data_IF_465277812808
#
_entry.id   IF_465277812808
#
_cell.length_a   1.000
_cell.length_b   1.000
_cell.length_c   1.000
_cell.angle_alpha   90.00
_cell.angle_beta   90.00
_cell.angle_gamma   90.00
#
_symmetry.space_group_name_H-M   'P 1'
#
loop_
_entity.id
_entity.type
_entity.pdbx_description
1 polymer ?
#
# COMPACT_ATOMS: atom_id res chain seq x y z
N UNK A 1 -39.49 -14.06 5.52
CA UNK A 1 -37.99 -14.61 5.31
C UNK A 1 -37.30 -15.06 4.12
N UNK A 2 -37.78 -16.11 3.72
CA UNK A 2 -37.79 -16.89 2.26
C UNK A 2 -37.39 -16.32 1.38
N UNK A 3 -38.21 -15.44 0.35
CA UNK A 3 -37.60 -14.43 -0.25
C UNK A 3 -36.09 -13.72 -0.50
N UNK A 4 -35.11 -13.67 0.71
CA UNK A 4 -34.36 -12.63 0.95
C UNK A 4 -33.40 -13.71 1.48
N UNK A 5 -33.22 -14.70 1.72
CA UNK A 5 -32.71 -16.12 2.54
C UNK A 5 -30.81 -15.79 2.25
N UNK A 6 -30.77 -15.72 0.99
CA UNK A 6 -29.01 -15.68 0.33
C UNK A 6 -28.51 -14.33 0.93
N UNK A 7 -29.46 -12.85 0.72
CA UNK A 7 -29.16 -11.57 1.48
C UNK A 7 -28.56 -11.80 2.95
N UNK A 8 -29.70 -12.49 3.90
CA UNK A 8 -29.40 -12.62 5.23
C UNK A 8 -28.13 -13.42 5.27
N UNK A 9 -27.46 -14.82 4.15
CA UNK A 9 -26.67 -15.47 5.03
C UNK A 9 -25.37 -14.61 4.01
N UNK A 10 -25.19 -13.86 3.25
CA UNK A 10 -24.37 -12.99 2.67
C UNK A 10 -23.88 -11.94 3.24
N UNK A 11 -24.59 -11.69 3.85
CA UNK A 11 -24.69 -10.10 5.74
C UNK A 11 -24.21 -10.89 6.43
N UNK A 12 -24.49 -11.92 7.03
CA UNK A 12 -24.02 -12.89 8.09
C UNK A 12 -22.69 -13.13 7.80
N UNK A 13 -22.36 -13.64 6.27
CA UNK A 13 -20.99 -14.16 6.46
C UNK A 13 -19.94 -12.73 6.50
N UNK A 14 -20.68 -11.38 6.29
CA UNK A 14 -19.76 -10.45 6.75
C UNK A 14 -20.24 -9.60 7.80
N UNK A 15 -20.51 -10.20 9.15
CA UNK A 15 -21.06 -9.08 10.18
C UNK A 15 -20.04 -9.34 10.35
N UNK A 16 -19.07 -8.17 11.35
CA UNK A 16 -17.79 -8.46 12.35
C UNK A 16 -18.04 -8.88 13.96
N UNK A 17 -19.69 -8.84 13.93
CA UNK A 17 -20.11 -9.77 15.31
C UNK A 17 -20.08 -11.42 15.19
N UNK A 18 -20.19 -12.09 13.82
CA UNK A 18 -20.87 -13.47 13.86
C UNK A 18 -20.06 -14.20 14.44
N UNK A 19 -20.34 -15.31 15.32
CA UNK A 19 -19.40 -16.22 15.99
C UNK A 19 -18.70 -17.18 15.66
N UNK A 20 -18.17 -17.72 15.74
CA UNK A 20 -16.79 -18.64 14.73
C UNK A 20 -17.91 -20.15 14.53
N UNK A 21 -18.95 -20.56 15.11
CA UNK A 21 -19.63 -21.67 14.79
C UNK A 21 -21.18 -21.33 13.60
N UNK A 22 -21.31 -19.99 13.76
CA UNK A 22 -21.80 -19.26 12.55
C UNK A 22 -20.90 -19.65 11.35
N UNK A 23 -19.75 -18.99 11.49
CA UNK A 23 -18.62 -19.09 10.40
C UNK A 23 -18.45 -20.54 9.84
N UNK A 24 -18.50 -21.40 10.55
CA UNK A 24 -18.20 -23.02 10.09
C UNK A 24 -19.77 -23.23 9.11
N UNK A 25 -20.61 -23.15 9.75
CA UNK A 25 -21.91 -23.47 9.08
C UNK A 25 -22.25 -22.66 7.63
N UNK A 26 -21.53 -21.55 7.83
CA UNK A 26 -21.54 -20.63 6.28
C UNK A 26 -20.70 -20.66 5.22
N UNK A 27 -19.71 -21.56 5.72
CA UNK A 27 -18.47 -22.00 5.07
C UNK A 27 -19.06 -23.54 4.47
N UNK A 28 -20.23 -23.58 4.52
CA UNK A 28 -20.81 -25.05 3.87
C UNK A 28 -22.00 -24.51 3.36
N UNK A 29 -22.33 -23.13 3.26
CA UNK A 29 -23.76 -22.71 2.82
C UNK A 29 -23.88 -22.43 1.42
N UNK A 30 -24.41 -22.50 0.75
CA UNK A 30 -24.78 -22.70 -0.87
C UNK A 30 -24.66 -20.77 -1.02
N UNK A 31 -23.75 -20.14 -0.78
CA UNK A 31 -23.61 -18.59 -1.18
C UNK A 31 -22.05 -18.09 -1.26
N UNK A 32 -22.13 -16.84 -2.05
CA UNK A 32 -20.71 -16.39 -2.16
C UNK A 32 -20.23 -16.03 -0.96
N UNK A 33 -18.73 -17.27 -0.61
CA UNK A 33 -18.08 -17.69 0.04
C UNK A 33 -16.94 -16.55 0.44
N UNK A 34 -16.67 -15.79 -0.79
CA UNK A 34 -15.45 -14.71 -0.80
C UNK A 34 -15.60 -13.70 0.11
N UNK A 35 -16.72 -12.87 1.14
CA UNK A 35 -17.04 -12.60 2.37
C UNK A 35 -16.34 -13.18 3.30
N UNK A 36 -16.45 -14.37 3.63
CA UNK A 36 -15.86 -15.23 4.48
C UNK A 36 -14.90 -15.69 4.51
N UNK A 37 -14.22 -16.04 2.79
CA UNK A 37 -12.21 -15.98 3.04
C UNK A 37 -11.74 -14.93 2.89
N UNK A 38 -11.89 -13.52 3.17
CA UNK A 38 -11.39 -12.54 3.40
C UNK A 38 -11.51 -12.30 4.85
N UNK A 39 -12.41 -13.00 5.82
CA UNK A 39 -12.21 -12.64 6.96
C UNK A 39 -11.00 -12.71 7.98
N UNK A 40 -10.62 -11.61 8.62
CA UNK A 40 -9.44 -11.84 9.60
C UNK A 40 -9.41 -12.96 10.64
N UNK A 41 -11.16 -13.01 11.11
CA UNK A 41 -11.40 -13.47 12.34
C UNK A 41 -11.86 -15.13 11.99
N UNK A 42 -11.44 -15.61 11.19
CA UNK A 42 -11.99 -16.90 10.33
C UNK A 42 -10.99 -17.99 10.76
N UNK A 43 -12.50 -19.28 11.44
CA UNK A 43 -11.93 -20.27 12.23
C UNK A 43 -11.20 -20.84 11.81
N UNK A 44 -10.44 -22.18 11.84
CA UNK A 44 -9.79 -23.09 11.32
C UNK A 44 -10.44 -24.11 10.71
N UNK A 45 -11.46 -24.72 11.06
CA UNK A 45 -12.57 -25.40 10.76
C UNK A 45 -12.96 -24.43 9.44
N UNK A 46 -13.33 -23.64 9.15
CA UNK A 46 -14.16 -22.90 8.20
C UNK A 46 -12.94 -22.86 7.09
N UNK A 47 -11.61 -22.24 7.54
CA UNK A 47 -10.57 -22.44 6.58
C UNK A 47 -10.33 -23.44 5.86
N UNK A 48 -10.14 -24.43 6.96
CA UNK A 48 -10.40 -25.92 6.04
C UNK A 48 -10.97 -26.64 4.88
N UNK A 49 -12.82 -26.05 5.26
CA UNK A 49 -13.69 -26.12 4.21
C UNK A 49 -13.33 -25.20 2.88
N UNK A 50 -13.22 -24.05 3.14
CA UNK A 50 -12.61 -23.28 2.05
C UNK A 50 -11.46 -23.53 1.08
N UNK A 51 -10.16 -24.12 1.50
CA UNK A 51 -9.03 -25.06 1.06
C UNK A 51 -9.60 -25.92 -0.12
N UNK A 52 -10.91 -26.35 0.40
CA UNK A 52 -11.53 -27.70 -0.96
C UNK A 52 -12.61 -27.07 -1.76
N UNK A 53 -12.73 -25.66 -1.59
CA UNK A 53 -13.73 -24.84 -1.87
C UNK A 53 -13.74 -24.70 -4.29
N UNK A 54 -14.87 -25.42 -4.81
CA UNK A 54 -14.58 -25.33 -6.30
C UNK A 54 -14.36 -24.28 -6.70
N UNK A 55 -14.28 -23.08 -6.44
CA UNK A 55 -14.03 -21.63 -7.07
C UNK A 55 -12.70 -21.32 -6.49
N UNK A 56 -11.72 -21.07 -7.38
CA UNK A 56 -10.57 -21.06 -7.34
C UNK A 56 -10.61 -19.69 -6.41
N UNK A 57 -11.18 -18.70 -6.88
CA UNK A 57 -11.69 -17.07 -6.23
C UNK A 57 -11.47 -17.18 -4.97
N UNK A 58 -12.58 -18.05 -4.11
CA UNK A 58 -12.71 -18.29 -2.77
C UNK A 58 -11.63 -18.90 -2.14
N UNK A 59 -10.45 -19.80 -2.61
CA UNK A 59 -9.20 -20.47 -2.35
C UNK A 59 -8.69 -19.11 -2.54
N UNK A 60 -8.15 -18.43 -3.88
CA UNK A 60 -7.16 -17.49 -3.68
C UNK A 60 -7.62 -16.20 -2.72
N UNK A 61 -8.58 -16.17 -2.55
CA UNK A 61 -8.99 -15.10 -1.08
C UNK A 61 -8.58 -15.84 -0.05
N UNK A 62 -8.69 -17.22 0.32
CA UNK A 62 -8.07 -17.52 1.56
C UNK A 62 -6.60 -17.56 1.89
N UNK A 63 -6.31 -17.61 0.18
CA UNK A 63 -4.84 -17.83 0.12
C UNK A 63 -3.97 -16.38 0.94
N UNK A 64 -4.68 -15.51 0.42
CA UNK A 64 -4.14 -14.18 1.27
C UNK A 64 -4.27 -13.99 2.57
N UNK A 65 -5.01 -14.85 3.15
CA UNK A 65 -5.29 -14.91 4.80
C UNK A 65 -4.24 -14.56 5.88
N UNK A 66 -3.74 -13.33 6.67
CA UNK A 66 -2.36 -13.35 7.34
C UNK A 66 -2.12 -14.43 8.02
N UNK A 67 -3.40 -15.36 8.74
CA UNK A 67 -3.20 -15.88 9.98
C UNK A 67 -3.54 -17.77 8.99
N UNK A 68 -3.21 -18.20 8.49
CA UNK A 68 -3.30 -19.78 8.08
C UNK A 68 -2.62 -20.91 8.80
N UNK A 69 -3.53 -21.93 9.16
CA UNK A 69 -3.10 -23.09 9.34
C UNK A 69 -1.75 -23.13 8.77
N UNK A 70 -0.80 -24.60 8.77
CA UNK A 70 -0.31 -24.83 8.44
C UNK A 70 -0.68 -26.09 7.42
N UNK A 71 -1.48 -26.71 7.55
CA UNK A 71 -1.59 -27.92 6.72
C UNK A 71 -2.61 -27.02 5.81
N UNK A 72 -3.55 -25.94 5.78
CA UNK A 72 -4.04 -25.06 4.96
C UNK A 72 -3.27 -24.35 4.04
N UNK A 73 -2.23 -23.87 4.63
CA UNK A 73 -0.87 -23.55 3.87
C UNK A 73 -0.33 -25.01 2.82
N UNK A 74 -0.05 -25.58 3.06
CA UNK A 74 0.28 -27.13 2.34
C UNK A 74 -0.78 -27.16 1.12
N UNK A 75 -1.94 -27.02 1.46
CA UNK A 75 -3.25 -27.53 1.01
C UNK A 75 -2.97 -26.34 -0.63
N UNK A 76 -2.87 -25.15 0.15
CA UNK A 76 -3.28 -24.10 -0.99
C UNK A 76 -1.65 -23.74 -1.76
N UNK A 77 -0.86 -24.28 -1.21
CA UNK A 77 0.44 -24.36 -1.98
C UNK A 77 0.60 -25.42 -3.03
N UNK A 78 -0.48 -26.52 -3.05
CA UNK A 78 -0.25 -27.53 -3.74
C UNK A 78 -1.22 -27.19 -4.96
N UNK A 79 -2.06 -26.15 -4.64
CA UNK A 79 -3.46 -25.57 -5.53
C UNK A 79 -3.10 -26.07 -7.17
N UNK A 80 -4.15 -26.26 -7.63
CA UNK A 80 -3.93 -26.76 -9.03
C UNK A 80 -3.95 -25.28 -10.07
N UNK A 81 -4.26 -24.13 -9.28
CA UNK A 81 -4.22 -22.91 -10.02
C UNK A 81 -3.13 -22.37 -9.51
N UNK A 82 -1.96 -21.41 -10.35
CA UNK A 82 -1.04 -21.00 -9.90
C UNK A 82 -1.25 -19.45 -9.86
N UNK A 83 -2.60 -19.02 -9.63
CA UNK A 83 -2.55 -17.66 -9.22
C UNK A 83 -3.04 -17.81 -7.62
N UNK A 84 -3.55 -19.20 -7.15
CA UNK A 84 -3.91 -19.32 -5.73
C UNK A 84 -2.36 -19.68 -4.87
N UNK A 85 -1.47 -20.84 -5.63
CA UNK A 85 -0.35 -20.45 -5.37
C UNK A 85 0.54 -19.26 -4.86
N UNK A 86 0.64 -18.49 -5.87
CA UNK A 86 0.99 -17.56 -6.14
C UNK A 86 0.32 -16.04 -4.81
N UNK A 87 -0.51 -16.37 -4.78
CA UNK A 87 -1.23 -15.79 -3.70
C UNK A 87 -1.03 -15.92 -2.17
N UNK A 88 -0.69 -16.94 -2.23
CA UNK A 88 -0.50 -17.64 -0.90
C UNK A 88 1.59 -17.29 -0.81
N UNK A 89 1.99 -17.57 -1.13
CA UNK A 89 3.18 -16.90 -2.04
C UNK A 89 3.50 -15.60 -1.36
N UNK A 90 2.87 -14.37 -2.22
CA UNK A 90 3.12 -13.06 -1.95
C UNK A 90 3.17 -12.84 -0.11
N UNK A 91 2.68 -13.32 0.09
CA UNK A 91 2.39 -12.73 1.52
C UNK A 91 2.04 -11.68 2.00
N UNK A 92 1.47 -10.94 0.79
CA UNK A 92 1.47 -9.33 1.24
C UNK A 92 -0.23 -9.20 1.74
N UNK A 93 -0.40 -8.69 2.29
CA UNK A 93 -1.43 -7.70 2.56
C UNK A 93 -2.34 -7.62 1.25
N UNK A 94 -3.45 -8.07 0.97
CA UNK A 94 -4.07 -7.36 0.01
C UNK A 94 -4.74 -6.11 0.32
N UNK A 95 -4.83 -5.40 -0.08
CA UNK A 95 -5.83 -4.20 -0.20
C UNK A 95 -6.98 -4.46 0.20
N UNK A 96 -7.42 -4.80 1.60
CA UNK A 96 -8.89 -4.85 2.21
C UNK A 96 -9.15 -3.13 2.24
N UNK A 97 -9.68 -2.60 1.20
CA UNK A 97 -10.04 -0.96 1.19
C UNK A 97 -10.94 -0.61 1.82
N UNK A 98 -11.31 -1.34 3.70
CA UNK A 98 -12.17 -0.95 4.66
C UNK A 98 -11.49 -0.54 5.73
N UNK A 99 -10.92 0.32 6.73
CA UNK A 99 -10.61 0.55 7.97
C UNK A 99 -8.94 1.18 7.80
N UNK A 100 -8.89 2.48 8.30
CA UNK A 100 -7.61 2.56 9.34
C UNK A 100 -7.37 2.36 10.19
N UNK A 101 -6.40 1.68 10.48
CA UNK A 101 -5.42 1.45 11.43
C UNK A 101 -5.75 -0.33 11.77
N UNK A 102 -4.75 -0.97 11.12
CA UNK A 102 -3.21 -1.83 11.27
C UNK A 102 -2.95 -2.62 10.08
N UNK A 103 -1.99 -2.83 9.65
CA UNK A 103 -1.27 -3.71 8.20
C UNK A 103 -0.62 -5.03 9.16
N UNK A 104 -1.60 -5.39 9.67
CA UNK A 104 -0.97 -6.73 10.12
C UNK A 104 -0.57 -7.76 9.06
N UNK A 105 1.04 -7.56 8.93
CA UNK A 105 1.80 -8.49 7.81
C UNK A 105 1.63 -10.18 8.36
N UNK A 106 1.41 -10.82 7.39
CA UNK A 106 1.43 -12.12 7.13
C UNK A 106 2.01 -12.50 8.84
N UNK A 107 1.66 -14.03 9.26
CA UNK A 107 2.56 -14.50 9.65
C UNK A 107 3.62 -14.97 8.86
N UNK A 108 4.65 -16.02 9.10
CA UNK A 108 5.74 -16.47 8.11
C UNK A 108 4.98 -17.93 7.82
N UNK A 109 4.87 -18.46 6.39
CA UNK A 109 4.53 -19.52 6.27
C UNK A 109 5.38 -20.96 6.86
N UNK A 110 4.45 -21.95 6.96
CA UNK A 110 5.32 -23.19 7.28
C UNK A 110 6.87 -24.02 6.23
N UNK A 111 7.53 -24.57 6.69
CA UNK A 111 8.77 -24.91 5.96
C UNK A 111 8.75 -25.31 4.73
N UNK A 112 7.61 -26.48 4.77
CA UNK A 112 7.06 -26.96 3.67
C UNK A 112 6.62 -26.08 2.69
N UNK A 113 5.61 -25.35 2.80
CA UNK A 113 4.95 -24.32 2.34
C UNK A 113 6.13 -23.58 1.63
N UNK A 114 7.18 -23.14 1.81
CA UNK A 114 8.04 -22.33 1.47
C UNK A 114 8.86 -22.93 0.74
N UNK A 115 9.40 -24.25 0.88
CA UNK A 115 10.06 -25.26 0.43
C UNK A 115 9.51 -25.87 -1.41
N UNK A 116 7.72 -26.00 -1.16
CA UNK A 116 6.75 -26.25 -2.67
C UNK A 116 7.03 -24.80 -3.06
N UNK A 117 6.87 -23.60 -2.93
CA UNK A 117 6.60 -22.44 -3.63
C UNK A 117 7.69 -22.09 -4.59
N UNK A 118 9.04 -22.03 -3.05
CA UNK A 118 10.04 -22.28 -3.74
C UNK A 118 10.74 -22.58 -5.56
N UNK A 119 10.09 -24.21 -5.17
CA UNK A 119 10.27 -25.18 -6.63
C UNK A 119 9.34 -24.93 -7.09
N UNK A 120 8.18 -23.76 -7.43
CA UNK A 120 7.32 -24.06 -8.21
C UNK A 120 7.71 -23.91 -9.91
N UNK A 121 6.77 -24.58 -10.71
CA UNK A 121 7.08 -24.69 -12.10
C UNK A 121 7.02 -23.45 -12.58
N UNK A 122 6.34 -22.35 -12.16
CA UNK A 122 5.43 -20.89 -12.51
C UNK A 122 6.18 -19.80 -12.07
N UNK A 123 7.20 -19.38 -12.90
CA UNK A 123 8.14 -18.21 -12.14
C UNK A 123 7.58 -16.85 -11.34
N UNK A 124 6.23 -16.60 -12.11
CA UNK A 124 5.45 -15.60 -10.89
C UNK A 124 5.08 -16.50 -9.73
N UNK A 125 4.92 -17.48 -9.30
CA UNK A 125 4.88 -17.80 -7.95
C UNK A 125 6.27 -17.82 -7.22
N UNK A 126 7.63 -18.07 -8.03
CA UNK A 126 8.67 -17.83 -7.62
C UNK A 126 8.54 -16.45 -7.15
N UNK A 127 8.60 -15.52 -7.80
CA UNK A 127 8.56 -13.71 -8.01
C UNK A 127 7.76 -13.68 -6.97
N UNK A 128 6.21 -13.84 -6.95
CA UNK A 128 5.67 -13.71 -5.79
C UNK A 128 6.24 -13.98 -4.74
N UNK A 129 6.60 -15.01 -4.19
CA UNK A 129 7.60 -15.55 -3.11
C UNK A 129 8.81 -14.42 -2.43
N UNK A 130 9.50 -14.68 -3.24
CA UNK A 130 10.56 -13.49 -3.32
C UNK A 130 10.44 -11.99 -2.86
N UNK A 131 9.06 -11.56 -2.82
CA UNK A 131 8.32 -10.42 -2.58
C UNK A 131 8.03 -10.43 -0.75
N UNK A 132 8.00 -11.91 -0.92
CA UNK A 132 7.61 -12.47 0.37
C UNK A 132 8.58 -11.93 1.97
N UNK A 133 8.28 -11.04 2.73
CA UNK A 133 9.31 -10.48 3.92
C UNK A 133 9.30 -11.35 4.67
N UNK A 134 8.72 -12.55 4.77
CA UNK A 134 9.26 -13.46 6.16
C UNK A 134 9.57 -14.61 5.41
N UNK A 135 10.24 -14.49 4.29
CA UNK A 135 11.41 -15.38 3.23
C UNK A 135 12.59 -16.20 4.33
N UNK A 136 12.51 -17.36 4.57
CA UNK A 136 13.52 -17.82 5.05
C UNK A 136 14.67 -17.35 4.56
N UNK A 137 15.99 -16.84 5.02
CA UNK A 137 17.12 -16.58 4.15
C UNK A 137 18.50 -17.81 3.51
N UNK A 138 17.72 -19.22 4.02
CA UNK A 138 18.46 -19.72 3.11
C UNK A 138 17.79 -20.28 1.66
N UNK A 139 16.77 -20.31 1.83
CA UNK A 139 15.66 -20.13 0.80
C UNK A 139 15.62 -18.88 -0.02
N UNK A 140 15.99 -17.62 0.85
CA UNK A 140 16.19 -16.29 -0.17
C UNK A 140 17.65 -16.86 -1.10
N UNK A 141 18.79 -17.13 -0.30
CA UNK A 141 19.80 -17.60 -0.98
C UNK A 141 19.67 -18.46 -2.65
N UNK A 142 19.19 -19.30 -2.25
CA UNK A 142 18.90 -20.42 -3.50
C UNK A 142 18.37 -19.57 -4.66
N UNK A 143 17.31 -18.32 -4.39
CA UNK A 143 16.62 -17.59 -5.22
C UNK A 143 17.39 -16.93 -6.18
N UNK A 144 18.93 -16.58 -5.58
CA UNK A 144 19.47 -15.65 -6.00
C UNK A 144 20.51 -16.29 -7.36
N UNK A 145 20.36 -17.60 -7.28
CA UNK A 145 20.26 -18.47 -8.72
C UNK A 145 19.61 -19.02 -9.46
N UNK A 146 18.31 -18.74 -8.99
CA UNK A 146 17.07 -18.84 -10.14
C UNK A 146 17.78 -18.39 -11.67
N UNK A 147 16.70 -19.30 -11.87
CA UNK A 147 16.86 -19.53 -13.71
C UNK A 147 16.20 -17.91 -14.11
N UNK A 148 15.23 -17.50 -13.34
CA UNK A 148 14.66 -16.16 -13.59
C UNK A 148 15.22 -15.11 -13.60
N UNK A 149 15.71 -14.68 -14.14
CA UNK A 149 16.56 -12.85 -13.55
C UNK A 149 15.98 -12.46 -13.11
N UNK A 150 14.35 -12.20 -13.14
CA UNK A 150 13.58 -11.25 -12.29
C UNK A 150 13.51 -11.79 -11.29
N UNK A 151 13.26 -13.40 -10.67
CA UNK A 151 13.00 -13.81 -9.93
C UNK A 151 14.59 -13.82 -8.83
N UNK A 152 15.37 -13.43 -9.36
CA UNK A 152 16.82 -13.36 -8.96
C UNK A 152 17.06 -11.92 -8.46
N UNK A 153 16.83 -11.15 -9.33
CA UNK A 153 16.74 -9.45 -8.49
C UNK A 153 15.79 -9.13 -7.95
N UNK A 154 14.14 -9.59 -7.28
CA UNK A 154 13.67 -9.25 -6.72
C UNK A 154 14.23 -10.02 -5.26
N UNK A 155 14.58 -11.36 -5.28
CA UNK A 155 15.30 -11.84 -4.20
C UNK A 155 16.39 -11.39 -3.74
N UNK A 156 16.99 -10.82 -4.59
CA UNK A 156 18.28 -9.57 -3.55
C UNK A 156 17.99 -8.40 -3.25
N UNK A 157 16.57 -7.41 -3.55
CA UNK A 157 16.87 -6.33 -3.45
C UNK A 157 15.77 -6.38 -2.42
N UNK A 158 14.78 -7.62 -2.05
CA UNK A 158 14.15 -7.80 -1.05
C UNK A 158 14.59 -7.97 0.29
N UNK A 159 16.17 -8.80 0.09
CA UNK A 159 16.61 -9.08 1.07
C UNK A 159 17.10 -7.44 2.58
N UNK A 160 16.69 -7.76 3.47
CA UNK A 160 17.27 -6.89 4.33
C UNK A 160 18.19 -7.54 5.72
N UNK A 161 19.79 -7.10 5.39
CA UNK A 161 20.47 -6.24 4.45
C UNK A 161 20.63 -6.76 2.95
N UNK A 162 20.80 -5.76 2.39
CA UNK A 162 20.91 -6.18 1.01
C UNK A 162 21.81 -6.66 1.06
N UNK A 163 22.39 -7.55 0.18
CA UNK A 163 23.49 -8.48 -0.13
C UNK A 163 24.23 -7.68 -1.36
N UNK A 164 25.02 -6.70 -1.12
CA UNK A 164 25.47 -5.69 -2.18
C UNK A 164 26.38 -6.33 -2.79
N UNK A 165 27.01 -7.24 -2.55
CA UNK A 165 28.26 -8.46 -3.37
C UNK A 165 27.63 -9.02 -4.31
N UNK A 166 26.18 -9.31 -4.12
CA UNK A 166 25.23 -10.44 -4.78
C UNK A 166 24.71 -9.56 -6.16
N UNK A 167 24.07 -8.19 -5.36
CA UNK A 167 23.69 -7.20 -6.26
C UNK A 167 24.08 -6.83 -7.31
N UNK A 168 26.10 -6.35 -6.90
CA UNK A 168 26.71 -6.04 -7.89
C UNK A 168 27.01 -7.34 -9.01
N UNK A 169 27.11 -8.42 -8.62
CA UNK A 169 27.03 -9.86 -9.65
C UNK A 169 25.66 -9.60 -10.56
N UNK A 170 24.56 -9.52 -9.94
CA UNK A 170 23.04 -10.03 -10.40
C UNK A 170 23.34 -8.91 -11.50
N UNK A 171 23.81 -7.29 -11.13
CA UNK A 171 24.08 -6.09 -11.88
C UNK A 171 24.78 -6.42 -13.59
N UNK A 172 25.98 -7.15 -13.37
CA UNK A 172 26.73 -7.13 -14.09
C UNK A 172 25.89 -8.29 -15.06
N UNK A 173 25.16 -9.33 -14.53
CA UNK A 173 24.57 -10.17 -15.83
C UNK A 173 23.32 -9.93 -16.35
N UNK A 174 22.74 -8.68 -15.65
CA UNK A 174 21.29 -8.23 -16.46
C UNK A 174 21.06 -7.76 -17.23
N UNK A 175 20.39 -7.81 -18.00
CA UNK A 175 19.98 -6.97 -19.28
C UNK A 175 18.72 -6.17 -19.20
N UNK A 176 17.61 -6.72 -18.41
CA UNK A 176 16.22 -6.38 -18.40
C UNK A 176 16.11 -4.84 -17.16
N UNK A 177 15.86 -3.35 -18.09
CA UNK A 177 15.44 -2.16 -17.57
C UNK A 177 14.91 -2.40 -15.79
N UNK A 178 13.66 -3.37 -15.66
CA UNK A 178 12.78 -3.62 -14.41
C UNK A 178 13.82 -3.88 -13.32
N UNK A 179 14.74 -5.26 -13.69
CA UNK A 179 15.64 -6.31 -12.69
C UNK A 179 16.73 -4.88 -12.41
N UNK A 180 16.79 -3.93 -13.09
CA UNK A 180 18.39 -3.63 -12.81
C UNK A 180 17.98 -2.55 -12.21
N UNK A 181 16.84 -1.63 -12.45
CA UNK A 181 16.51 -0.32 -11.78
C UNK A 181 15.90 -1.33 -10.22
N UNK A 182 15.16 -2.40 -10.03
CA UNK A 182 14.97 -2.79 -9.10
C UNK A 182 16.53 -2.99 -7.89
N UNK A 183 17.11 -3.45 -8.64
CA UNK A 183 19.13 -4.06 -7.85
C UNK A 183 19.33 -2.10 -7.58
N UNK A 184 19.99 -1.77 -8.79
CA UNK A 184 20.57 -0.15 -8.54
C UNK A 184 19.34 0.38 -7.20
N UNK A 185 18.59 0.46 -6.93
CA UNK A 185 17.38 1.22 -5.69
C UNK A 185 18.22 0.59 -4.46
N UNK A 186 18.31 -0.70 -4.60
CA UNK A 186 19.02 -1.42 -3.52
C UNK A 186 20.55 -1.73 -3.11
N UNK A 187 21.22 -1.16 -4.47
CA UNK A 187 22.56 -1.32 -3.99
C UNK A 187 23.06 -0.29 -3.14
N UNK A 188 23.78 -0.54 -1.84
CA UNK A 188 24.35 0.48 -0.69
C UNK A 188 25.95 0.93 -1.67
N UNK A 189 26.44 1.83 -1.44
CA UNK A 189 27.40 2.40 -2.19
C UNK A 189 27.81 2.11 -3.32
N UNK A 190 28.53 2.63 -4.51
CA UNK A 190 28.91 2.98 -5.52
C UNK A 190 28.80 1.87 -6.32
N UNK A 191 28.35 1.71 -8.02
CA UNK A 191 28.15 0.97 -8.65
C UNK A 191 29.27 0.04 -9.28
N UNK A 192 29.39 -1.23 -8.76
CA UNK A 192 30.91 -2.22 -9.09
C UNK A 192 31.00 -1.53 -10.89
N UNK A 193 32.77 -1.62 -11.13
CA UNK A 193 33.43 -1.01 -11.92
C UNK A 193 32.48 -2.22 -13.49
N UNK A 194 32.74 -3.50 -12.81
CA UNK A 194 31.86 -4.33 -14.36
C UNK A 194 30.27 -4.21 -14.65
N UNK A 195 29.29 -4.10 -13.75
CA UNK A 195 28.43 -3.24 -13.97
C UNK A 195 28.33 -2.44 -14.63
N UNK A 196 29.26 -1.02 -14.43
CA UNK A 196 29.03 0.00 -15.31
C UNK A 196 29.80 -0.10 -16.63
N UNK A 197 30.81 -0.98 -16.89
CA UNK A 197 31.21 -1.39 -18.52
C UNK A 197 30.17 -2.12 -19.12
N UNK A 198 29.62 -2.61 -18.02
CA UNK A 198 28.24 -3.90 -19.05
C UNK A 198 27.42 -2.72 -19.53
N UNK A 199 26.52 -1.82 -18.36
CA UNK A 199 25.79 -1.19 -18.72
C UNK A 199 26.13 -0.23 -20.25
N UNK A 200 27.80 -0.10 -20.09
CA UNK A 200 27.87 1.11 -21.09
C UNK A 200 27.80 0.62 -22.50
N UNK A 201 27.98 -1.06 -22.59
CA UNK A 201 28.42 -1.79 -23.62
C UNK A 201 26.67 -1.96 -24.16
N UNK A 202 25.71 -2.07 -23.18
CA UNK A 202 24.60 -2.08 -23.67
C UNK A 202 24.22 -1.04 -23.86
N UNK A 203 24.00 0.73 -23.79
CA UNK A 203 24.39 1.65 -24.07
C UNK A 203 24.82 1.54 -25.65
N UNK A 204 25.87 1.23 -25.37
CA UNK A 204 26.46 1.43 -26.91
C UNK A 204 25.73 0.34 -28.29
N UNK A 205 25.35 -0.68 -27.72
CA UNK A 205 24.62 -2.09 -28.49
C UNK A 205 22.72 -1.54 -28.57
N UNK A 206 22.79 -0.62 -27.66
CA UNK A 206 21.04 -0.37 -28.07
C UNK A 206 20.60 0.35 -29.34
N UNK A 207 19.55 -0.12 -29.61
CA UNK A 207 18.93 0.82 -30.80
C UNK A 207 18.38 2.01 -30.87
N UNK A 208 17.87 1.92 -29.03
CA UNK A 208 16.75 3.04 -28.49
C UNK A 208 17.40 3.71 -27.86
N UNK A 209 17.27 4.78 -28.35
CA UNK A 209 17.97 6.29 -27.64
C UNK A 209 17.33 6.45 -26.24
N UNK A 210 16.29 6.18 -26.10
CA UNK A 210 15.37 7.22 -25.02
C UNK A 210 15.96 5.57 -23.51
N UNK A 211 15.71 4.48 -23.74
CA UNK A 211 16.31 3.71 -23.03
C UNK A 211 17.98 3.93 -22.81
N UNK A 212 19.06 4.21 -23.84
CA UNK A 212 20.14 4.29 -23.52
C UNK A 212 20.41 5.76 -22.47
N UNK A 213 19.87 6.82 -22.55
CA UNK A 213 19.40 8.02 -21.71
C UNK A 213 18.91 7.87 -20.38
N UNK A 214 18.36 6.68 -19.88
CA UNK A 214 17.15 6.20 -18.97
C UNK A 214 19.01 5.53 -18.23
N UNK A 215 19.83 4.38 -18.87
CA UNK A 215 20.50 4.08 -18.00
C UNK A 215 21.36 4.78 -17.68
N UNK A 216 22.15 6.08 -19.16
CA UNK A 216 23.34 6.97 -18.68
C UNK A 216 23.17 7.91 -17.22
N UNK A 217 21.60 8.10 -17.24
CA UNK A 217 21.47 9.12 -16.03
C UNK A 217 21.77 8.17 -14.33
N UNK A 218 21.12 6.51 -14.64
CA UNK A 218 21.48 5.65 -13.58
C UNK A 218 22.84 5.60 -13.55
N UNK A 219 23.39 5.98 -14.03
CA UNK A 219 25.45 5.05 -14.31
C UNK A 219 25.53 6.94 -13.14
N UNK A 220 25.30 7.82 -13.70
CA UNK A 220 25.52 9.12 -12.89
C UNK A 220 25.27 9.54 -11.94
N UNK A 221 23.68 8.78 -11.76
CA UNK A 221 23.64 9.14 -10.46
C UNK A 221 24.32 8.13 -8.84
N UNK A 222 24.82 6.90 -10.03
CA UNK A 222 25.54 5.95 -9.00
C UNK A 222 27.03 5.32 -8.90
N UNK A 223 27.82 6.13 -10.16
CA UNK A 223 28.98 5.87 -10.05
C UNK A 223 29.36 6.30 -9.02
N UNK A 224 30.77 5.64 -8.69
CA UNK A 224 31.96 6.20 -7.68
C UNK A 224 32.92 7.66 -8.62
N UNK A 225 32.43 8.95 -8.29
CA UNK A 225 32.69 9.86 -9.57
C UNK A 225 34.28 9.68 -8.63
N UNK A 226 34.67 9.75 -7.32
CA UNK A 226 36.16 9.60 -6.54
C UNK A 226 37.12 8.48 -7.54
N UNK A 227 36.79 7.65 -7.97
CA UNK A 227 37.66 6.39 -8.91
C UNK A 227 38.01 6.79 -10.02
N UNK A 228 38.94 6.24 -10.57
CA UNK A 228 39.90 6.96 -12.24
C UNK A 228 38.82 6.49 -13.41
N UNK A 229 37.92 5.83 -13.42
CA UNK A 229 36.91 6.12 -14.32
C UNK A 229 35.56 7.06 -14.11
N UNK A 230 35.45 7.01 -12.69
CA UNK A 230 34.35 7.93 -12.56
C UNK A 230 35.08 9.80 -12.72
N UNK A 231 36.25 10.01 -12.77
CA UNK A 231 37.08 11.37 -12.55
C UNK A 231 36.62 11.49 -14.10
N UNK A 232 37.21 9.97 -14.97
CA UNK A 232 36.73 11.10 -16.47
C UNK A 232 35.44 11.26 -16.93
N UNK A 233 34.55 10.75 -16.18
CA UNK A 233 33.56 10.40 -16.86
C UNK A 233 32.43 12.14 -15.93
N UNK A 234 33.49 12.53 -14.51
CA UNK A 234 32.62 13.68 -14.19
C UNK A 234 32.37 14.76 -15.04
N UNK A 235 33.68 15.03 -15.25
CA UNK A 235 33.70 16.06 -16.72
C UNK A 235 32.80 16.22 -17.36
N UNK A 236 32.21 15.11 -18.20
CA UNK A 236 31.67 14.63 -19.23
C UNK A 236 29.99 14.34 -18.83
N UNK A 237 29.78 14.35 -17.78
CA UNK A 237 28.25 14.11 -17.70
C UNK A 237 28.11 15.55 -17.06
N UNK A 238 29.06 16.61 -16.38
CA UNK A 238 28.57 17.72 -15.77
C UNK A 238 28.55 18.60 -17.21
N UNK A 239 28.80 18.46 -18.47
CA UNK A 239 28.70 19.44 -20.01
C UNK A 239 27.21 18.52 -20.08
N UNK A 240 26.79 17.81 -20.05
CA UNK A 240 25.36 17.32 -20.46
C UNK A 240 24.37 18.04 -19.44
N UNK A 241 23.21 18.62 -20.39
CA UNK A 241 22.38 18.98 -19.71
C UNK A 241 20.91 18.17 -18.78
N UNK A 242 21.40 16.73 -19.52
CA UNK A 242 20.10 15.42 -19.31
C UNK A 242 20.98 14.92 -18.14
N UNK A 243 22.04 15.14 -17.89
CA UNK A 243 22.57 14.12 -16.52
C UNK A 243 23.50 14.79 -15.21
N UNK A 244 23.39 16.57 -15.29
CA UNK A 244 23.61 17.05 -14.41
C UNK A 244 22.93 16.97 -12.91
N UNK A 245 21.68 16.84 -13.34
CA UNK A 245 20.66 16.40 -12.20
C UNK A 245 20.79 15.20 -11.51
N UNK A 246 21.09 13.65 -12.47
CA UNK A 246 21.62 12.80 -11.87
C UNK A 246 23.11 12.81 -10.81
N UNK A 247 23.77 13.64 -11.74
CA UNK A 247 25.36 14.12 -10.89
C UNK A 247 25.25 15.07 -9.52
N UNK A 248 24.36 15.61 -9.22
CA UNK A 248 24.02 16.53 -8.36
C UNK A 248 23.35 15.48 -7.30
N UNK A 249 22.74 14.47 -7.66
CA UNK A 249 22.45 13.34 -7.03
C UNK A 249 22.94 12.63 -6.01
N UNK A 250 24.27 12.10 -6.71
CA UNK A 250 26.06 11.07 -6.52
C UNK A 250 26.03 11.21 -5.72
N UNK A 251 26.21 10.63 -4.17
CA UNK A 251 26.82 10.81 -3.15
C UNK A 251 28.39 10.97 -3.05
N UNK A 252 28.82 10.86 -4.38
CA UNK A 252 30.53 10.95 -4.88
C UNK A 252 30.64 11.69 -4.92
N UNK A 253 29.89 12.81 -5.54
CA UNK A 253 30.54 13.88 -6.03
C UNK A 253 30.68 15.07 -4.75
N UNK A 254 31.92 15.62 -5.54
CA UNK A 254 33.10 16.41 -4.93
C UNK A 254 32.20 18.10 -4.03
N UNK A 255 32.27 18.59 -2.88
CA UNK A 255 31.23 19.64 -2.24
C UNK A 255 31.52 20.97 -3.19
N UNK A 256 32.72 21.28 -3.83
CA UNK A 256 33.20 22.18 -4.83
C UNK A 256 32.28 22.25 -5.40
N UNK A 257 31.95 20.92 -6.68
CA UNK A 257 30.87 20.67 -7.77
C UNK A 257 29.30 20.61 -7.11
N UNK A 258 29.40 20.61 -5.94
CA UNK A 258 28.03 20.54 -5.25
C UNK A 258 27.20 22.27 -5.28
N UNK A 259 28.53 22.95 -4.24
CA UNK A 259 28.13 23.98 -3.83
C UNK A 259 27.69 24.92 -5.50
N UNK A 260 28.65 24.63 -6.50
CA UNK A 260 28.49 25.15 -7.90
C UNK A 260 26.98 24.89 -8.18
N UNK A 261 26.66 23.56 -8.56
CA UNK A 261 25.42 23.21 -8.78
C UNK A 261 24.38 23.66 -7.68
N UNK A 262 24.16 24.01 -6.81
CA UNK A 262 23.34 24.87 -5.92
C UNK A 262 22.81 25.89 -6.45
N UNK A 263 23.77 27.10 -7.53
CA UNK A 263 23.31 27.51 -8.31
C UNK A 263 23.16 27.72 -9.61
N UNK A 264 22.63 26.51 -10.46
CA UNK A 264 22.64 26.14 -11.20
C UNK A 264 21.06 26.62 -12.14
N UNK A 265 21.19 27.11 -13.50
CA UNK A 265 20.05 27.55 -14.21
C UNK A 265 18.73 26.80 -14.18
N UNK A 266 19.07 25.20 -13.62
CA UNK A 266 18.14 24.73 -13.74
C UNK A 266 17.50 23.74 -12.71
N UNK A 267 16.12 23.81 -12.51
CA UNK A 267 15.40 23.75 -11.08
C UNK A 267 15.63 22.62 -10.71
N UNK A 268 15.76 21.36 -12.08
CA UNK A 268 16.00 19.93 -11.34
C UNK A 268 17.43 20.12 -10.72
N UNK A 269 18.03 20.34 -11.16
CA UNK A 269 19.60 20.07 -10.97
C UNK A 269 19.62 20.93 -9.15
N UNK A 270 19.19 22.12 -9.36
CA UNK A 270 18.82 22.83 -7.64
C UNK A 270 18.38 21.58 -6.76
N UNK A 271 17.14 21.23 -7.06
CA UNK A 271 16.23 19.94 -6.56
C UNK A 271 17.13 19.27 -6.15
N UNK A 272 18.05 18.55 -6.91
CA UNK A 272 18.48 17.41 -6.70
C UNK A 272 19.66 17.89 -5.57
N UNK A 273 20.31 18.92 -5.28
CA UNK A 273 21.41 19.50 -4.82
C UNK A 273 21.02 19.09 -3.46
N UNK A 274 19.32 19.72 -2.98
CA UNK A 274 19.28 20.35 -2.07
C UNK A 274 18.07 18.83 -1.50
N UNK A 275 18.42 17.79 -1.79
CA UNK A 275 17.53 16.59 -1.80
C UNK A 275 18.66 15.06 -1.12
N UNK A 276 20.19 15.96 -1.43
CA UNK A 276 21.18 15.47 -1.12
C UNK A 276 21.11 15.62 0.45
N UNK A 277 21.34 13.70 0.71
CA UNK A 277 22.04 13.37 2.24
C UNK A 277 23.06 14.37 2.77
N UNK A 278 23.10 15.13 3.93
CA UNK A 278 24.14 15.29 4.59
C UNK A 278 24.22 17.05 4.00
N UNK A 279 23.90 17.68 3.24
CA UNK A 279 24.10 18.49 3.06
C UNK A 279 23.56 19.28 3.60
N UNK A 280 24.82 20.75 4.02
CA UNK A 280 24.10 21.68 5.18
C UNK A 280 23.36 22.82 4.91
N UNK A 281 22.49 22.40 6.10
CA UNK A 281 21.32 22.87 6.66
C UNK A 281 21.04 24.58 6.01
N UNK A 282 21.95 25.06 6.42
CA UNK A 282 22.24 26.70 5.81
C UNK A 282 21.92 26.68 4.31
N UNK A 283 23.07 25.81 3.83
CA UNK A 283 23.10 26.10 2.04
C UNK A 283 21.78 25.38 1.39
N UNK A 284 21.18 24.25 2.01
CA UNK A 284 20.06 24.04 1.80
C UNK A 284 18.66 24.48 1.89
N UNK A 285 18.39 25.22 2.78
CA UNK A 285 17.31 26.55 3.46
C UNK A 285 18.00 27.72 2.20
N UNK A 286 18.96 27.78 1.26
CA UNK A 286 19.41 29.12 0.94
C UNK A 286 19.27 28.98 -0.49
N UNK A 287 19.38 27.80 -0.84
CA UNK A 287 18.66 27.79 -2.38
C UNK A 287 17.41 27.79 -3.09
N UNK A 288 17.18 28.43 -3.89
CA UNK A 288 15.75 28.34 -4.82
C UNK A 288 15.04 27.30 -5.56
N UNK A 289 14.38 27.08 -5.06
CA UNK A 289 13.57 25.46 -6.05
C UNK A 289 12.22 26.10 -5.91
N UNK A 290 11.70 26.38 -7.59
CA UNK A 290 10.76 25.87 -7.80
C UNK A 290 9.58 24.68 -7.75
N UNK A 291 8.50 24.35 -7.17
CA UNK A 291 7.78 23.18 -7.07
C UNK A 291 6.04 23.49 -7.52
N UNK A 292 5.86 22.56 -8.25
CA UNK A 292 4.55 22.74 -8.66
C UNK A 292 3.85 21.65 -8.23
N UNK A 293 3.00 21.84 -6.95
CA UNK A 293 2.09 21.23 -6.30
C UNK A 293 1.28 20.46 -6.89
N UNK A 294 1.03 20.49 -8.04
CA UNK A 294 0.38 19.14 -9.01
C UNK A 294 1.19 18.13 -9.40
N UNK A 295 2.42 18.25 -9.40
CA UNK A 295 3.73 17.18 -9.60
C UNK A 295 4.09 16.45 -8.44
N UNK A 296 3.81 15.11 -9.11
CA UNK A 296 4.04 13.49 -7.98
C UNK A 296 5.51 13.37 -7.81
N UNK A 297 6.42 14.32 -8.54
CA UNK A 297 7.87 13.97 -9.00
C UNK A 297 8.75 14.24 -8.11
N UNK A 298 8.56 15.13 -6.29
CA UNK A 298 9.63 15.49 -5.49
C UNK A 298 9.84 14.95 -4.09
N UNK A 299 10.19 13.66 -3.76
CA UNK A 299 10.13 13.27 -2.82
C UNK A 299 11.55 12.94 -2.19
N UNK A 300 12.28 13.17 -1.35
CA UNK A 300 13.32 13.57 -0.77
C UNK A 300 13.08 11.44 0.44
N UNK A 301 14.18 10.88 -1.03
CA UNK A 301 13.87 9.19 -0.29
C UNK A 301 14.29 8.55 1.13
N UNK A 302 15.86 9.22 1.48
CA UNK A 302 16.10 9.35 2.56
C UNK A 302 15.17 9.38 3.91
N UNK A 303 14.67 10.52 3.67
CA UNK A 303 13.57 11.19 4.84
C UNK A 303 12.69 10.22 4.77
N UNK A 304 12.08 9.13 4.40
CA UNK A 304 11.09 8.15 4.17
C UNK A 304 11.23 7.11 5.14
N UNK A 305 12.74 6.71 4.87
CA UNK A 305 13.25 5.72 5.93
C UNK A 305 13.95 6.13 7.27
N UNK A 306 14.45 7.12 7.65
CA UNK A 306 15.41 7.01 8.35
C UNK A 306 14.49 7.78 9.95
N UNK A 307 15.00 7.22 11.34
CA UNK A 307 14.62 7.77 12.04
C UNK A 307 15.20 8.89 12.40
N UNK A 308 13.94 9.91 12.43
CA UNK A 308 13.92 11.27 12.30
C UNK A 308 13.73 11.84 14.27
N UNK A 309 14.27 12.61 15.24
CA UNK A 309 14.00 13.32 16.40
C UNK A 309 12.43 14.16 16.15
N UNK A 310 12.36 14.51 17.23
CA UNK A 310 11.16 15.71 16.94
C UNK A 310 11.85 16.64 16.60
N UNK A 311 12.45 17.18 17.22
CA UNK A 311 13.69 18.62 16.68
C UNK A 311 13.74 18.22 14.62
N UNK A 312 14.01 17.73 14.55
CA UNK A 312 14.44 16.91 13.10
C UNK A 312 13.18 17.24 11.92
N UNK A 313 11.92 16.63 12.74
CA UNK A 313 10.89 16.28 11.98
C UNK A 313 10.28 17.97 11.92
N UNK A 314 10.17 18.89 13.21
CA UNK A 314 10.13 20.13 13.31
C UNK A 314 10.57 21.06 12.48
N UNK A 315 11.75 20.43 12.22
CA UNK A 315 13.07 21.45 11.04
C UNK A 315 12.06 21.43 9.80
N UNK A 316 12.30 20.30 9.13
CA UNK A 316 11.54 19.70 7.77
C UNK A 316 9.84 20.52 8.19
N UNK A 317 9.31 20.20 9.05
CA UNK A 317 7.59 20.71 8.94
C UNK A 317 7.71 22.22 8.52
N UNK A 318 9.00 22.67 8.87
CA UNK A 318 9.20 24.01 8.44
C UNK A 318 9.91 24.59 7.77
N UNK A 319 11.02 23.45 6.84
CA UNK A 319 11.42 23.84 5.64
C UNK A 319 10.81 24.77 4.12
N UNK A 320 11.82 25.89 4.24
CA UNK A 320 11.00 26.27 2.57
C UNK A 320 10.71 25.76 2.00
N UNK A 321 11.47 24.25 1.51
CA UNK A 321 11.48 23.18 0.46
C UNK A 321 9.78 22.66 0.53
N UNK A 322 8.96 23.02 -0.47
CA UNK A 322 8.05 21.74 -0.44
C UNK A 322 8.40 20.15 -0.44
N UNK A 323 9.30 19.80 -1.06
CA UNK A 323 9.86 18.29 -0.97
C UNK A 323 9.88 17.77 0.18
N UNK A 324 10.64 18.74 1.41
CA UNK A 324 10.57 18.43 2.58
C UNK A 324 8.94 18.01 3.26
N UNK A 325 8.35 19.26 3.31
CA UNK A 325 7.14 19.22 3.97
C UNK A 325 6.32 18.14 3.37
N UNK A 326 5.98 17.74 2.44
CA UNK A 326 5.47 16.48 1.58
C UNK A 326 5.96 15.31 1.78
N UNK A 327 7.38 15.36 1.60
CA UNK A 327 8.37 13.98 2.03
C UNK A 327 7.70 13.45 3.57
N UNK A 328 7.86 14.37 4.73
CA UNK A 328 7.13 14.29 5.96
C UNK A 328 5.88 14.01 6.27
N UNK A 329 4.95 14.73 5.45
CA UNK A 329 3.49 14.38 5.58
C UNK A 329 3.21 12.70 5.11
N UNK A 330 4.13 12.17 4.43
CA UNK A 330 3.99 11.06 3.11
C UNK A 330 4.18 9.88 5.02
N UNK A 331 4.91 10.09 5.88
CA UNK A 331 5.00 9.17 7.05
C UNK A 331 4.30 8.88 8.20
N UNK A 332 3.74 8.12 8.44
CA UNK A 332 3.50 7.83 9.82
C UNK A 332 3.64 7.80 11.04
N UNK A 333 4.77 8.51 11.34
CA UNK A 333 5.08 8.30 13.13
C UNK A 333 5.73 9.76 13.29
N UNK A 334 4.64 10.62 12.46
CA UNK A 334 5.01 12.37 12.91
C UNK A 334 4.28 12.39 14.72
N UNK A 335 5.69 13.35 15.05
CA UNK A 335 4.76 14.08 16.56
C UNK A 335 3.50 14.95 16.08
N UNK A 336 2.42 15.06 17.06
CA UNK A 336 1.36 15.52 16.84
C UNK A 336 1.54 17.74 16.63
N UNK A 337 2.61 17.70 16.85
CA UNK A 337 3.42 19.52 16.56
C UNK A 337 3.57 19.31 15.17
N UNK A 338 4.60 18.40 15.07
CA UNK A 338 5.04 18.49 13.70
C UNK A 338 3.28 18.43 12.49
N UNK A 339 2.17 17.89 12.82
CA UNK A 339 1.12 17.25 11.89
C UNK A 339 0.09 18.70 12.08
N UNK A 340 0.60 19.38 13.12
CA UNK A 340 -0.31 20.61 13.12
C UNK A 340 0.10 21.54 12.32
N UNK A 341 1.52 21.86 11.88
CA UNK A 341 2.28 22.59 11.23
C UNK A 341 1.66 22.22 9.75
N UNK A 342 2.22 21.22 9.13
CA UNK A 342 1.84 20.46 7.98
C UNK A 342 0.11 20.60 7.81
N UNK A 343 -0.55 20.75 8.38
CA UNK A 343 -2.49 20.78 8.44
C UNK A 343 -2.66 22.22 8.08
N UNK A 344 -1.67 22.88 8.19
CA UNK A 344 -1.95 24.25 8.14
C UNK A 344 -1.15 24.53 6.69
N UNK A 345 -0.01 23.77 5.88
CA UNK A 345 0.83 24.35 4.85
C UNK A 345 -0.04 24.50 3.71
N UNK A 346 0.59 26.04 3.22
CA UNK A 346 -0.05 26.37 2.06
C UNK A 346 -0.39 25.16 1.01
N UNK A 347 0.50 24.26 1.01
CA UNK A 347 0.37 23.23 -0.16
C UNK A 347 -1.10 22.29 -0.14
N UNK A 348 -1.66 21.98 -0.98
CA UNK A 348 -2.91 21.00 -0.94
C UNK A 348 -2.46 20.14 -1.24
N UNK A 349 -0.96 19.38 -1.34
CA UNK A 349 -0.03 17.66 -1.76
C UNK A 349 0.04 17.34 -0.23
N UNK A 350 0.68 18.54 0.44
CA UNK A 350 1.13 18.41 1.88
C UNK A 350 -0.12 18.30 2.64
N UNK A 351 -1.57 19.17 2.56
CA UNK A 351 -2.25 18.95 3.48
C UNK A 351 -2.96 17.32 3.41
N UNK A 352 -2.95 16.93 1.97
CA UNK A 352 -3.80 15.65 1.05
C UNK A 352 -2.82 14.64 2.12
N UNK A 353 -1.98 14.99 1.94
CA UNK A 353 -0.98 13.55 2.62
C UNK A 353 -1.28 13.43 4.43
N UNK A 354 -1.44 14.89 4.48
CA UNK A 354 -1.93 14.58 6.07
C UNK A 354 -3.19 13.85 6.74
N UNK A 355 -3.93 14.36 5.67
CA UNK A 355 -5.43 13.27 5.99
C UNK A 355 -5.03 11.99 5.45
N UNK A 356 -3.83 11.69 4.48
CA UNK A 356 -4.39 10.21 3.83
C UNK A 356 -3.21 9.61 4.98
N UNK A 357 -2.57 10.21 6.26
CA UNK A 357 -1.29 9.09 6.54
C UNK A 357 -1.03 9.56 7.98
N UNK A 358 -1.79 10.21 8.60
CA UNK A 358 -1.46 10.48 9.64
C UNK A 358 -2.97 10.45 10.83
N UNK A 359 -2.98 9.28 11.85
CA UNK A 359 -4.15 9.00 12.45
C UNK A 359 -4.63 10.23 13.36
N UNK A 360 -4.01 11.04 13.48
CA UNK A 360 -4.14 11.98 14.56
C UNK A 360 -4.88 13.18 13.68
N UNK A 361 -4.85 13.02 11.61
CA UNK A 361 -5.61 14.03 11.10
C UNK A 361 -6.69 15.05 12.01
N UNK A 362 -6.69 15.93 11.69
CA UNK A 362 -7.53 17.15 12.42
C UNK A 362 -9.10 16.81 11.37
N UNK A 363 -9.84 17.10 12.13
CA UNK A 363 -11.15 16.91 11.90
C UNK A 363 -12.25 17.98 10.81
N UNK A 364 -11.41 19.02 11.15
CA UNK A 364 -11.42 20.83 10.25
C UNK A 364 -11.08 20.51 9.03
N UNK A 365 -9.79 19.80 8.35
CA UNK A 365 -9.01 19.60 7.26
C UNK A 365 -9.57 18.40 6.83
N UNK A 366 -9.70 17.20 7.18
CA UNK A 366 -10.53 16.23 6.42
C UNK A 366 -11.72 16.66 5.76
N UNK A 367 -12.49 17.60 6.67
CA UNK A 367 -14.04 17.74 6.23
C UNK A 367 -13.59 18.63 5.00
N UNK A 368 -12.96 19.57 4.93
CA UNK A 368 -12.05 20.72 3.91
C UNK A 368 -11.58 19.81 2.81
N UNK A 369 -10.57 19.31 2.73
CA UNK A 369 -10.39 17.93 1.78
C UNK A 369 -10.90 17.73 1.17
N UNK A 370 -11.93 16.54 2.04
CA UNK A 370 -13.01 15.84 1.26
C UNK A 370 -14.37 16.58 0.35
N UNK A 371 -14.16 18.42 0.85
CA UNK A 371 -15.40 18.50 -0.07
C UNK A 371 -14.78 18.85 -1.41
N UNK A 372 -13.78 19.37 -1.33
CA UNK A 372 -13.27 19.36 -2.75
C UNK A 372 -12.25 18.27 -3.60
N UNK A 373 -11.67 17.77 -2.80
CA UNK A 373 -10.56 16.25 -3.36
C UNK A 373 -11.58 15.36 -4.10
N UNK A 374 -11.81 14.76 -4.83
CA UNK A 374 -12.69 13.61 -5.76
C UNK A 374 -11.62 12.37 -6.23
N UNK A 375 -10.66 12.22 -5.54
CA UNK A 375 -9.50 11.66 -5.84
C UNK A 375 -9.98 10.38 -4.67
N UNK A 376 -9.21 8.52 -5.13
CA UNK A 376 -9.45 8.06 -4.39
C UNK A 376 -9.17 8.25 -2.71
N UNK A 377 -8.56 8.63 -2.28
CA UNK A 377 -8.50 8.90 -0.82
C UNK A 377 -9.68 9.59 -0.42
N UNK A 378 -10.09 10.01 -0.78
CA UNK A 378 -11.35 10.66 -0.01
C UNK A 378 -11.81 9.86 0.39
N UNK A 379 -12.74 8.26 0.26
CA UNK A 379 -13.02 7.84 0.96
C UNK A 379 -12.78 7.12 2.28
N UNK A 380 -11.12 7.38 2.38
CA UNK A 380 -10.57 6.98 3.61
C UNK A 380 -10.87 7.95 4.51
N UNK A 381 -10.80 9.90 4.36
CA UNK A 381 -10.65 10.81 5.28
C UNK A 381 -12.27 10.50 5.57
N UNK A 382 -13.44 10.07 4.42
CA UNK A 382 -14.80 10.51 5.04
C UNK A 382 -14.92 9.43 6.18
N UNK A 383 -14.11 8.16 6.11
CA UNK A 383 -13.75 7.18 7.06
C UNK A 383 -13.12 7.16 8.29
N UNK A 384 -12.23 8.31 8.85
CA UNK A 384 -11.61 8.55 9.45
C UNK A 384 -12.04 8.68 10.49
N UNK A 385 -11.40 8.11 11.56
CA UNK A 385 -12.26 8.18 13.32
C UNK A 385 -12.59 9.99 14.06
N UNK A 386 -11.79 10.59 13.03
CA UNK A 386 -11.68 12.13 13.61
C UNK A 386 -12.38 12.94 12.65
N UNK A 387 -13.59 12.39 11.72
CA UNK A 387 -13.92 13.38 10.62
C UNK A 387 -15.44 13.67 11.62
N UNK A 388 -15.67 14.81 11.09
CA UNK A 388 -16.75 15.85 11.86
C UNK A 388 -17.85 15.08 11.43
N UNK A 389 -18.73 14.56 12.52
CA UNK A 389 -20.32 14.53 12.13
C UNK A 389 -21.66 15.50 11.85
N UNK A 390 -21.14 16.73 11.73
CA UNK A 390 -21.94 17.69 11.21
C UNK A 390 -21.65 17.78 9.79
N UNK A 391 -19.97 17.53 9.45
CA UNK A 391 -20.01 17.56 8.08
C UNK A 391 -20.48 15.80 7.55
N UNK A 392 -20.49 15.05 8.25
CA UNK A 392 -21.47 13.74 7.73
C UNK A 392 -23.01 13.83 7.52
N UNK A 393 -23.55 14.46 8.38
CA UNK A 393 -24.35 15.00 8.48
C UNK A 393 -24.93 15.76 7.08
N UNK A 394 -24.50 16.74 6.41
CA UNK A 394 -24.10 17.36 5.21
C UNK A 394 -23.94 16.58 4.16
N UNK A 395 -23.37 15.36 4.17
CA UNK A 395 -22.78 14.35 2.85
C UNK A 395 -24.24 13.45 2.83
N UNK A 396 -24.97 13.44 4.25
CA UNK A 396 -25.80 12.45 3.88
C UNK A 396 -26.97 13.20 3.29
N UNK A 397 -27.23 14.38 3.19
CA UNK A 397 -28.23 15.07 2.26
C UNK A 397 -27.85 15.22 0.86
N UNK A 398 -26.46 15.08 0.39
CA UNK A 398 -25.86 15.34 -0.75
C UNK A 398 -26.44 14.75 -1.85
N UNK A 399 -26.41 14.96 -3.36
CA UNK A 399 -27.38 14.86 -4.23
C UNK A 399 -26.19 13.73 -4.99
N UNK A 400 -25.21 13.31 -4.77
CA UNK A 400 -24.08 12.24 -5.02
C UNK A 400 -24.64 10.78 -4.25
N UNK A 401 -25.18 10.05 -4.53
CA UNK A 401 -25.15 9.06 -3.39
C UNK A 401 -23.76 8.39 -2.95
N UNK A 402 -22.91 8.84 -3.93
CA UNK A 402 -21.24 8.10 -3.36
C UNK A 402 -20.93 8.83 -1.85
N UNK A 403 -21.51 10.38 -1.66
CA UNK A 403 -21.32 10.88 -0.50
C UNK A 403 -22.16 10.27 0.77
N UNK A 404 -23.57 10.18 0.40
CA UNK A 404 -24.30 9.73 1.20
C UNK A 404 -24.03 8.17 1.70
N UNK A 405 -23.67 7.57 0.84
CA UNK A 405 -23.07 6.17 1.11
C UNK A 405 -22.04 6.14 2.54
N UNK A 406 -20.67 7.13 2.41
CA UNK A 406 -20.31 7.31 3.12
C UNK A 406 -20.49 7.81 4.62
N UNK A 407 -21.60 9.04 4.37
CA UNK A 407 -21.91 9.26 5.55
C UNK A 407 -22.99 8.47 6.06
N UNK A 408 -23.54 7.36 5.52
CA UNK A 408 -24.54 6.52 6.40
C UNK A 408 -24.08 5.49 7.29
N UNK A 409 -22.41 5.16 7.20
CA UNK A 409 -22.04 4.31 8.53
C UNK A 409 -21.38 5.00 9.33
N UNK A 410 -21.32 6.69 9.60
CA UNK A 410 -20.74 7.23 10.73
C UNK A 410 -21.49 7.24 12.17
N UNK A 411 -20.75 6.65 12.71
CA UNK A 411 -21.54 6.64 14.25
C UNK A 411 -22.15 7.71 14.85
N UNK A 412 -21.55 8.71 14.21
CA UNK A 412 -21.96 10.52 15.39
C UNK A 412 -23.43 10.58 14.20
N UNK A 413 -24.06 10.07 13.52
CA UNK A 413 -24.86 10.48 12.39
C UNK A 413 -26.53 10.01 12.95
N UNK A 414 -27.33 11.29 13.40
CA UNK A 414 -28.79 11.10 13.89
C UNK A 414 -29.81 10.28 13.52
N UNK A 415 -30.33 9.60 13.78
CA UNK A 415 -31.36 8.33 13.88
C UNK A 415 -32.04 8.45 12.22
N UNK A 416 -32.31 10.31 12.25
CA UNK A 416 -33.79 10.31 11.33
C UNK A 416 -32.80 10.59 9.82
N UNK A 417 -31.39 10.99 10.10
CA UNK A 417 -30.82 11.27 8.77
C UNK A 417 -30.55 9.60 8.60
N UNK A 418 -30.12 8.59 9.39
CA UNK A 418 -30.21 7.26 9.45
C UNK A 418 -31.47 6.53 8.37
N UNK A 419 -32.47 6.87 9.01
CA UNK A 419 -33.99 6.57 8.33
C UNK A 419 -34.49 7.07 6.85
N UNK A 420 -33.57 8.40 6.85
CA UNK A 420 -34.02 8.57 5.47
C UNK A 420 -33.24 8.03 4.47
N UNK A 421 -31.61 7.34 4.98
CA UNK A 421 -30.80 7.06 3.92
C UNK A 421 -31.30 5.14 4.07
N UNK A 422 -32.06 5.07 4.75
CA UNK A 422 -32.82 3.31 5.15
C UNK A 422 -33.57 3.37 3.79
N UNK A 423 -34.26 4.56 3.44
CA UNK A 423 -34.79 5.04 2.03
C UNK A 423 -34.53 5.15 0.87
N UNK A 424 -33.16 5.41 0.96
CA UNK A 424 -32.62 6.12 -0.01
C UNK A 424 -33.23 5.11 -1.61
N UNK A 425 -33.11 5.95 -2.32
CA UNK A 425 -33.13 5.68 -3.90
C UNK A 425 -32.04 4.64 -4.13
N UNK A 426 -31.23 4.40 -3.58
CA UNK A 426 -29.71 3.70 -3.97
C UNK A 426 -29.34 2.65 -3.26
N UNK A 427 -29.47 1.04 -3.67
CA UNK A 427 -29.11 -0.10 -2.88
C UNK A 427 -28.25 0.13 -2.41
N UNK A 428 -26.73 0.39 -2.66
CA UNK A 428 -25.49 0.38 -1.54
C UNK A 428 -25.73 1.38 -0.43
N UNK A 429 -26.17 2.62 -0.76
CA UNK A 429 -26.67 3.60 0.47
C UNK A 429 -27.36 2.63 1.63
N UNK A 430 -28.86 2.62 1.04
CA UNK A 430 -29.30 1.77 1.77
C UNK A 430 -29.04 0.74 2.38
N UNK A 431 -28.27 -0.17 1.81
CA UNK A 431 -27.07 -1.23 2.41
C UNK A 431 -26.59 -0.80 3.48
N UNK A 432 -25.91 0.33 3.62
CA UNK A 432 -24.45 0.83 4.03
C UNK A 432 -25.02 1.62 5.55
N UNK A 433 -26.58 2.41 5.34
CA UNK A 433 -26.99 2.68 6.51
C UNK A 433 -27.61 1.59 7.26
N UNK A 434 -28.05 0.76 6.96
CA UNK A 434 -28.39 -1.02 7.98
C UNK A 434 -27.22 -1.57 8.71
N UNK A 435 -26.10 -0.96 8.11
CA UNK A 435 -24.91 -1.33 8.66
C UNK A 435 -24.41 -0.22 10.27
N UNK A 436 -25.14 0.81 10.20
CA UNK A 436 -24.70 2.16 11.07
C UNK A 436 -25.02 1.07 12.88
N UNK A 437 -24.01 1.39 13.14
CA UNK A 437 -24.43 0.89 14.43
C UNK A 437 -24.72 1.96 15.58
N UNK A 438 -25.37 3.08 15.28
CA UNK A 438 -26.60 3.92 16.18
C UNK A 438 -27.53 3.08 15.71
N UNK A 439 -28.40 2.22 15.31
CA UNK A 439 -29.55 1.94 14.46
C UNK A 439 -29.73 0.77 16.08
N UNK A 440 -31.02 1.12 16.86
CA UNK A 440 -31.93 0.50 17.63
C UNK A 440 -32.23 -0.89 17.34
N UNK A 441 -31.50 -1.98 18.51
CA UNK A 441 -31.61 -3.45 18.26
C UNK A 441 -33.21 -3.78 17.30
N UNK A 442 -34.13 -3.41 17.87
CA UNK A 442 -35.39 -3.89 17.87
C UNK A 442 -35.76 -3.43 16.57
N UNK A 443 -35.41 -2.49 15.56
CA UNK A 443 -35.57 -1.47 14.66
C UNK A 443 -34.34 -2.18 13.60
N UNK A 444 -33.32 -3.11 14.28
CA UNK A 444 -32.48 -3.72 13.15
C UNK A 444 -33.19 -4.84 13.08
N UNK A 445 -34.14 -5.77 14.01
CA UNK A 445 -34.52 -6.97 13.75
C UNK A 445 -35.31 -6.73 12.83
N UNK A 446 -36.47 -5.46 12.92
CA UNK A 446 -37.94 -5.37 11.97
C UNK A 446 -36.97 -5.47 10.42
N UNK A 447 -35.91 -5.10 10.60
CA UNK A 447 -35.12 -4.65 9.03
C UNK A 447 -34.88 -6.04 8.55
N UNK A 448 -34.33 -6.95 9.13
CA UNK A 448 -33.69 -8.30 8.92
C UNK A 448 -35.33 -8.96 8.15
N UNK A 449 -36.52 -8.55 8.21
CA UNK A 449 -37.58 -8.71 7.45
C UNK A 449 -38.29 -7.95 6.58
N UNK A 450 -37.16 -6.95 6.11
CA UNK A 450 -37.61 -5.73 4.91
C UNK A 450 -37.32 -6.87 3.40
N UNK A 451 -38.60 -6.34 2.69
CA UNK A 451 -38.70 -6.61 0.99
C UNK A 451 -37.29 -6.35 0.29
N UNK A 452 -36.65 -5.26 0.85
CA UNK A 452 -35.53 -4.74 0.29
C UNK A 452 -34.05 -5.95 0.47
N UNK A 453 -33.68 -6.95 -0.19
CA UNK A 453 -32.90 -7.46 -0.38
C UNK A 453 -31.37 -6.96 0.09
N UNK A 454 -31.06 -5.03 0.15
CA UNK A 454 -30.26 -4.42 0.17
C UNK A 454 -30.07 -4.16 1.65
N UNK A 455 -31.77 -3.67 2.49
CA UNK A 455 -31.46 -3.40 3.45
C UNK A 455 -31.07 -4.64 4.68
N UNK A 456 -31.72 -6.12 3.98
CA UNK A 456 -31.67 -7.10 5.01
C UNK A 456 -29.84 -7.82 5.19
N UNK A 457 -29.35 -7.67 3.48
CA UNK A 457 -28.26 -7.53 3.78
C UNK A 457 -26.82 -6.84 4.46
N UNK A 458 -27.65 -5.60 4.84
CA UNK A 458 -27.09 -4.40 5.78
C UNK A 458 -27.27 -4.79 7.09
N UNK A 459 -28.74 -5.23 7.49
CA UNK A 459 -28.88 -5.44 8.81
C UNK A 459 -28.52 -6.30 9.27
N UNK A 460 -28.18 -7.83 8.48
CA UNK A 460 -27.44 -9.22 9.04
C UNK A 460 -26.02 -8.80 9.06
N UNK A 461 -25.46 -7.66 8.19
CA UNK A 461 -24.08 -7.43 8.68
C UNK A 461 -23.64 -6.34 9.86
N UNK A 462 -25.07 -5.98 10.32
CA UNK A 462 -24.76 -5.07 11.85
C UNK A 462 -23.72 -6.04 12.65
N UNK A 463 -22.67 -4.73 12.53
CA UNK A 463 -21.80 -5.45 14.23
C UNK A 463 -22.97 -5.60 15.42
N UNK A 464 -24.33 -4.67 15.21
CA UNK A 464 -24.68 -4.85 16.86
C UNK A 464 -25.89 -5.69 16.77
N UNK A 465 -25.94 -6.49 15.95
CA UNK A 465 -26.99 -7.84 15.61
C UNK A 465 -26.80 -8.82 16.99
N UNK A 466 -27.79 -9.52 17.48
CA UNK A 466 -27.63 -10.08 18.70
C UNK A 466 -27.54 -11.77 17.82
N UNK A 467 -26.29 -12.37 18.64
CA UNK A 467 -25.60 -13.75 18.21
C UNK A 467 -27.11 -14.88 18.17
N UNK A 468 -27.86 -14.66 19.47
CA UNK A 468 -29.14 -15.43 18.99
C UNK A 468 -30.01 -15.29 17.97
N UNK A 469 -30.17 -13.64 17.30
CA UNK A 469 -31.09 -13.75 16.27
C UNK A 469 -29.86 -14.45 14.92
N UNK A 470 -28.38 -14.65 14.70
CA UNK A 470 -28.02 -15.05 14.09
C UNK A 470 -27.86 -16.72 13.97
N UNK A 471 -28.13 -17.47 15.07
CA UNK A 471 -28.50 -18.21 14.91
C UNK A 471 -29.71 -18.78 14.62
N UNK A 472 -30.92 -18.39 15.10
CA UNK A 472 -32.14 -18.25 14.85
C UNK A 472 -32.29 -17.99 12.88
N UNK A 473 -31.51 -17.56 12.32
CA UNK A 473 -31.29 -17.20 10.92
C UNK A 473 -30.57 -18.68 10.27
N UNK A 474 -29.68 -19.14 10.99
CA UNK A 474 -29.06 -20.11 10.13
C UNK A 474 -29.90 -21.35 10.34
N UNK A 475 -30.66 -21.22 11.73
CA UNK A 475 -31.96 -22.82 11.40
C UNK A 475 -32.59 -22.62 10.58
N UNK A 476 -33.24 -21.72 10.25
CA UNK A 476 -34.06 -21.20 9.16
C UNK A 476 -33.46 -21.79 7.72
N UNK A 477 -32.15 -21.28 7.53
CA UNK A 477 -31.48 -22.00 6.61
C UNK A 477 -31.50 -23.40 6.64
N UNK A 478 -31.52 -23.98 7.70
CA UNK A 478 -30.91 -25.78 8.04
C UNK A 478 -29.54 -25.77 7.74
N UNK A 479 -28.61 -24.85 7.92
CA UNK A 479 -27.37 -24.94 7.83
C UNK A 479 -27.03 -25.43 9.38
#
# INVERSE_FOLDING_TARGET
MQRNLGALLRGLAGNPSAPPEALVRLATADIDRTELARRRDLPVQAAVILADDEDARVRSELAAHPSLPAEVQIVLARDVDARVRGRLAEGAAYFTSVGLHAHHLPGPLSHEAYELLARDPHPRVRRALAFNRRLPDGIRARMLDDDDARTAAIAAAEWNPAPTARIGELLSRTTGAFSRELLLHRLDGPLPIEAVRGMLADIDSSADPANSAGLLRQIAATVDLDADLGADLTGRFLTDPQLRAAVAANPTLDPGHVAALAHDPDNQVRAAVVARRGLDPVLRESVSVEYDDRSSGNTVAWLLTEDLSEPDQLAFARSRHQAFRKTLAMRTDLSDEAVEILAADESFAVRLFVCERQPNAPGRLLAHIAADWKGYSRWDMLAHKNFPADAATALARSDDPRDRVVAAAHPGLAIDAIEALLADGTDYVRRRAATNPSIPTDRLITLLEADESAVVSGAAANRTLPVVTMHQVLDQARL
#
